data_IF_850573522593
#
_entry.id   IF_850573522593
#
_cell.length_a   1.000
_cell.length_b   1.000
_cell.length_c   1.000
_cell.angle_alpha   90.00
_cell.angle_beta   90.00
_cell.angle_gamma   90.00
#
_symmetry.space_group_name_H-M   'P 1'
#
loop_
_entity.id
_entity.type
_entity.pdbx_description
1 polymer ?
#
# COMPACT_ATOMS: atom_id res chain seq x y z
N UNK A 1 -15.04 -60.67 -34.90
CA UNK A 1 -14.67 -58.90 -35.46
C UNK A 1 -14.99 -58.58 -33.95
N UNK A 2 -14.22 -58.61 -33.03
CA UNK A 2 -14.42 -58.07 -31.63
C UNK A 2 -15.00 -56.06 -31.99
N UNK A 3 -15.48 -55.20 -31.91
CA UNK A 3 -15.05 -54.29 -31.76
C UNK A 3 -15.26 -53.47 -30.56
N UNK A 4 -13.63 -52.65 -30.59
CA UNK A 4 -13.44 -52.06 -29.22
C UNK A 4 -13.98 -50.70 -29.17
N UNK A 5 -14.43 -49.91 -28.47
CA UNK A 5 -15.44 -48.86 -28.42
C UNK A 5 -14.29 -48.15 -27.71
N UNK A 6 -13.51 -47.25 -27.96
CA UNK A 6 -12.49 -46.08 -26.79
C UNK A 6 -13.17 -45.09 -26.34
N UNK A 7 -13.66 -44.54 -25.92
CA UNK A 7 -14.13 -43.59 -24.82
C UNK A 7 -12.81 -42.40 -24.43
N UNK A 8 -12.65 -41.07 -25.00
CA UNK A 8 -11.88 -40.46 -24.68
C UNK A 8 -12.81 -39.55 -23.78
N UNK A 9 -12.47 -39.60 -22.92
CA UNK A 9 -13.47 -38.32 -21.67
C UNK A 9 -11.93 -37.54 -21.84
N UNK A 10 -12.29 -36.13 -22.21
CA UNK A 10 -11.48 -34.82 -22.08
C UNK A 10 -12.04 -34.30 -21.07
N UNK A 11 -11.50 -34.52 -19.50
CA UNK A 11 -11.84 -33.12 -18.55
C UNK A 11 -11.36 -31.72 -18.97
N UNK A 12 -11.63 -30.65 -19.32
CA UNK A 12 -11.27 -29.32 -19.51
C UNK A 12 -10.90 -29.31 -17.85
N UNK A 13 -9.81 -29.26 -17.54
CA UNK A 13 -9.77 -28.95 -16.56
C UNK A 13 -9.08 -27.29 -17.17
N UNK A 14 -9.75 -26.18 -16.75
CA UNK A 14 -9.38 -24.96 -16.36
C UNK A 14 -8.85 -24.54 -15.25
N UNK A 15 -7.31 -24.31 -15.89
CA UNK A 15 -6.51 -23.76 -14.92
C UNK A 15 -6.39 -22.49 -14.89
N UNK A 16 -7.26 -21.92 -14.32
CA UNK A 16 -7.12 -20.47 -13.93
C UNK A 16 -5.71 -20.27 -13.17
N UNK A 17 -4.69 -19.46 -13.98
CA UNK A 17 -3.85 -19.14 -13.91
C UNK A 17 -3.97 -17.97 -13.16
N UNK A 18 -3.40 -17.15 -11.82
CA UNK A 18 -3.38 -16.40 -11.03
C UNK A 18 -2.62 -15.33 -11.90
N UNK A 19 -3.26 -14.68 -12.05
CA UNK A 19 -3.03 -13.53 -12.98
C UNK A 19 -2.60 -12.03 -12.06
N UNK A 20 -1.35 -11.52 -11.68
CA UNK A 20 -1.00 -10.37 -11.08
C UNK A 20 -0.64 -9.16 -11.83
N UNK A 21 -1.57 -7.93 -11.65
CA UNK A 21 -1.64 -6.90 -11.39
C UNK A 21 -1.31 -5.70 -10.68
N UNK A 22 -0.16 -4.64 -11.51
CA UNK A 22 0.18 -4.18 -10.22
C UNK A 22 -0.83 -2.65 -10.17
N UNK A 23 -1.31 -2.56 -9.39
CA UNK A 23 -2.50 -1.31 -9.06
C UNK A 23 -1.75 0.20 -8.89
N UNK A 24 -0.64 0.17 -7.98
CA UNK A 24 0.30 1.26 -7.78
C UNK A 24 1.74 0.99 -7.79
N UNK A 25 2.19 1.58 -8.60
CA UNK A 25 3.65 1.30 -9.16
C UNK A 25 4.45 2.44 -7.96
N UNK A 26 6.02 1.48 -7.85
CA UNK A 26 7.30 2.53 -6.68
C UNK A 26 6.72 3.87 -7.19
N UNK A 27 6.59 4.14 -8.67
CA UNK A 27 7.35 5.88 -8.56
C UNK A 27 5.87 6.27 -9.80
N UNK A 28 4.91 5.79 -9.16
CA UNK A 28 3.81 6.67 -9.63
C UNK A 28 3.53 7.81 -8.38
N UNK A 29 2.83 8.86 -9.00
CA UNK A 29 2.23 10.38 -8.87
C UNK A 29 1.56 10.22 -7.42
N UNK A 30 2.05 10.30 -6.40
CA UNK A 30 1.21 10.98 -5.20
C UNK A 30 0.88 11.92 -4.71
N UNK A 31 0.35 12.35 -3.70
CA UNK A 31 0.03 13.81 -3.17
C UNK A 31 0.06 13.39 -1.64
N UNK A 32 0.98 14.23 -1.27
CA UNK A 32 1.91 14.67 0.43
C UNK A 32 1.92 15.36 1.19
N UNK A 33 0.97 15.71 2.31
CA UNK A 33 1.73 16.19 3.03
C UNK A 33 2.83 15.91 4.20
N UNK A 34 3.48 17.01 4.37
CA UNK A 34 5.08 17.42 5.48
C UNK A 34 3.26 17.73 6.62
N UNK A 35 3.14 17.09 7.88
CA UNK A 35 2.42 17.71 8.79
C UNK A 35 3.20 18.64 9.37
N UNK A 36 2.14 19.85 9.52
CA UNK A 36 2.95 20.74 11.26
C UNK A 36 1.88 21.18 12.19
N UNK A 37 0.53 20.04 12.01
CA UNK A 37 -0.42 19.87 12.67
C UNK A 37 -1.41 18.64 11.86
N UNK A 38 -1.89 18.24 13.35
CA UNK A 38 -2.90 16.81 12.94
C UNK A 38 -3.80 17.08 11.46
N UNK A 39 -3.61 16.28 10.49
CA UNK A 39 -4.53 16.33 9.33
C UNK A 39 -5.53 15.84 9.91
N UNK A 40 -6.76 16.10 9.08
CA UNK A 40 -8.04 15.99 9.21
C UNK A 40 -8.43 14.52 9.23
N UNK A 41 -9.19 14.14 9.93
CA UNK A 41 -9.44 12.79 10.76
C UNK A 41 -9.67 11.71 9.68
N UNK A 42 -10.11 12.36 8.15
CA UNK A 42 -10.85 11.40 7.37
C UNK A 42 -10.07 11.40 6.33
N UNK A 43 -8.41 11.87 6.28
CA UNK A 43 -7.64 12.22 5.25
C UNK A 43 -6.74 11.07 4.12
N UNK A 44 -7.09 10.08 4.92
CA UNK A 44 -6.86 8.56 4.23
C UNK A 44 -8.63 7.66 3.40
N UNK A 45 -9.53 9.00 3.40
CA UNK A 45 -10.81 8.22 3.12
C UNK A 45 -10.91 8.56 1.73
N UNK A 46 -12.10 8.07 0.40
CA UNK A 46 -12.10 8.19 -0.93
C UNK A 46 -12.30 9.52 -1.17
N UNK A 47 -13.53 10.16 0.02
CA UNK A 47 -14.20 11.33 -0.61
C UNK A 47 -12.87 12.73 -0.14
N UNK A 48 -11.92 12.58 0.30
CA UNK A 48 -10.91 13.87 1.03
C UNK A 48 -10.75 14.41 -0.26
N UNK A 49 -10.52 15.70 0.57
CA UNK A 49 -10.27 16.74 -0.85
C UNK A 49 -8.84 16.90 -0.37
N UNK A 50 -7.73 16.26 -1.04
CA UNK A 50 -6.64 16.47 -0.90
C UNK A 50 -5.87 17.31 -1.86
N UNK A 51 -6.38 18.59 -2.90
CA UNK A 51 -5.92 19.47 -3.75
C UNK A 51 -4.86 20.23 -3.33
N UNK A 52 -4.93 20.51 -1.74
CA UNK A 52 -3.89 21.59 -1.66
C UNK A 52 -2.52 20.81 -1.01
N UNK A 53 -2.81 19.35 -1.05
CA UNK A 53 -1.57 18.59 -0.59
C UNK A 53 -0.11 19.05 -1.92
N UNK A 54 0.88 18.86 -1.38
CA UNK A 54 2.50 18.47 -2.44
C UNK A 54 2.34 17.43 -3.43
N UNK A 55 2.46 17.51 -4.59
CA UNK A 55 2.66 16.00 -5.00
C UNK A 55 4.33 15.80 -5.50
N UNK A 56 4.20 14.69 -5.90
CA UNK A 56 5.59 13.87 -6.76
C UNK A 56 5.55 12.52 -6.97
N UNK A 57 6.40 12.20 -7.64
CA UNK A 57 6.83 11.05 -7.88
C UNK A 57 7.06 9.92 -6.48
N UNK A 58 6.98 8.62 -6.51
CA UNK A 58 7.25 7.71 -5.30
C UNK A 58 8.57 7.62 -5.12
N UNK A 59 8.76 7.22 -4.08
CA UNK A 59 10.81 7.17 -3.82
C UNK A 59 10.53 8.54 -2.72
N UNK A 60 10.24 8.58 -1.53
CA UNK A 60 9.99 9.92 -0.79
C UNK A 60 11.11 9.55 0.19
N UNK A 61 12.17 10.70 -0.03
CA UNK A 61 12.91 10.82 1.63
C UNK A 61 14.18 11.72 1.23
N UNK A 62 15.02 11.90 2.01
CA UNK A 62 16.24 13.32 2.11
C UNK A 62 17.35 12.36 2.53
N UNK A 63 18.63 13.19 2.05
CA UNK A 63 19.91 13.31 2.77
C UNK A 63 21.23 12.57 1.17
N UNK A 64 20.58 11.48 1.14
CA UNK A 64 21.77 10.76 -0.48
C UNK A 64 21.45 11.09 -1.83
N UNK A 65 20.24 11.75 -2.50
CA UNK A 65 20.46 11.66 -3.56
C UNK A 65 19.72 11.29 -4.51
N UNK A 66 18.98 9.74 -4.40
CA UNK A 66 18.45 8.50 -4.44
C UNK A 66 16.90 8.73 -4.74
N UNK A 67 16.20 9.83 -4.03
CA UNK A 67 14.64 10.12 -3.87
C UNK A 67 14.14 10.48 -4.86
N UNK A 68 12.74 10.04 -6.03
CA UNK A 68 12.21 10.81 -6.82
C UNK A 68 11.61 11.83 -5.82
N UNK A 69 10.99 11.92 -4.95
CA UNK A 69 11.29 13.45 -4.26
C UNK A 69 11.57 13.49 -3.13
N UNK A 70 12.06 14.72 -3.03
CA UNK A 70 13.27 15.91 -1.67
C UNK A 70 11.98 15.81 -0.97
N UNK A 71 11.98 15.10 0.46
CA UNK A 71 11.41 15.97 1.24
C UNK A 71 12.05 16.99 2.60
N UNK A 72 11.34 17.53 3.57
CA UNK A 72 12.51 18.02 4.61
C UNK A 72 11.99 17.10 5.51
N UNK A 73 13.39 16.94 6.20
CA UNK A 73 13.55 15.55 7.88
C UNK A 73 12.04 16.39 8.81
N UNK A 74 11.80 15.16 8.71
CA UNK A 74 10.31 15.43 9.38
C UNK A 74 10.14 14.07 10.42
N UNK A 75 9.33 14.34 11.52
CA UNK A 75 8.79 12.90 12.49
C UNK A 75 7.32 11.77 11.56
N UNK A 76 6.98 12.44 10.31
CA UNK A 76 6.01 11.95 9.85
C UNK A 76 5.88 12.45 8.37
N UNK A 77 5.53 11.90 7.44
CA UNK A 77 4.68 12.37 5.88
C UNK A 77 3.31 11.46 6.19
N UNK A 78 2.22 12.34 5.09
CA UNK A 78 1.25 11.60 5.09
C UNK A 78 0.99 11.49 3.24
N UNK A 79 0.61 10.02 3.15
CA UNK A 79 0.86 10.08 1.13
C UNK A 79 -0.59 9.74 1.06
N UNK A 80 -1.34 9.77 -0.44
CA UNK A 80 -2.15 9.51 -1.19
C UNK A 80 -2.09 9.24 -2.42
N UNK A 81 -2.76 8.35 -3.07
CA UNK A 81 -2.71 7.92 -4.49
C UNK A 81 -4.08 7.05 -4.47
N UNK A 82 -4.57 7.20 -5.90
CA UNK A 82 -5.64 6.80 -6.22
C UNK A 82 -5.76 5.59 -7.24
N UNK A 83 -6.07 4.46 -7.01
CA UNK A 83 -5.82 3.58 -8.00
C UNK A 83 -7.64 2.64 -8.73
N UNK A 84 -7.66 2.32 -9.64
CA UNK A 84 -9.00 1.75 -10.32
C UNK A 84 -8.87 0.12 -9.91
N UNK A 85 -9.56 -0.19 -9.52
CA UNK A 85 -10.13 -1.63 -9.55
C UNK A 85 -11.51 -2.24 -10.87
N UNK A 86 -11.61 -2.71 -11.55
CA UNK A 86 -12.28 -2.80 -13.02
C UNK A 86 -13.42 -3.66 -12.08
N UNK A 87 -12.98 -4.88 -11.53
CA UNK A 87 -14.12 -6.24 -10.79
C UNK A 87 -13.66 -6.37 -9.46
N UNK A 88 -14.30 -6.33 -8.51
CA UNK A 88 -13.40 -6.96 -7.01
C UNK A 88 -13.85 -7.96 -7.14
N UNK A 89 -14.90 -8.62 -7.44
CA UNK A 89 -15.48 -9.99 -7.38
C UNK A 89 -13.82 -10.86 -8.20
N UNK A 90 -13.00 -10.68 -8.52
CA UNK A 90 -11.78 -11.26 -9.27
C UNK A 90 -11.01 -11.57 -8.48
N UNK A 91 -10.57 -10.20 -7.05
CA UNK A 91 -9.65 -10.49 -6.74
C UNK A 91 -9.81 -11.37 -5.89
N UNK A 92 -8.46 -12.34 -5.41
CA UNK A 92 -8.41 -13.23 -4.73
C UNK A 92 -7.47 -12.87 -3.69
N UNK A 93 -6.46 -11.92 -3.99
CA UNK A 93 -5.21 -11.34 -2.67
C UNK A 93 -4.95 -10.34 -3.39
N UNK A 94 -4.22 -9.24 -2.43
CA UNK A 94 -3.60 -8.06 -2.85
C UNK A 94 -2.46 -8.44 -2.10
N UNK A 95 -1.22 -7.31 -2.45
CA UNK A 95 0.35 -7.82 -2.04
C UNK A 95 0.43 -6.19 -1.61
N UNK A 96 0.96 -5.70 -0.70
CA UNK A 96 1.87 -4.39 -0.48
C UNK A 96 3.19 -4.91 -0.16
N UNK A 97 3.87 -4.27 -0.95
CA UNK A 97 5.64 -4.63 -1.02
C UNK A 97 6.08 -3.15 -0.62
N UNK A 98 6.20 -3.11 0.85
CA UNK A 98 7.24 -1.80 1.23
C UNK A 98 8.57 -2.02 1.95
N UNK A 99 9.14 -0.49 1.32
CA UNK A 99 10.23 -0.56 1.43
C UNK A 99 10.03 1.12 2.61
N UNK A 100 10.83 0.48 3.76
CA UNK A 100 10.20 2.22 4.71
C UNK A 100 11.30 2.18 5.77
N UNK A 101 11.52 3.85 6.34
CA UNK A 101 12.19 3.99 7.08
C UNK A 101 11.64 5.70 7.47
N UNK A 102 11.24 5.11 9.49
CA UNK A 102 11.87 3.86 10.28
C UNK A 102 10.36 3.14 10.36
N UNK A 103 8.96 3.57 9.87
CA UNK A 103 7.15 2.90 10.57
C UNK A 103 6.60 3.39 9.83
N UNK A 104 5.15 2.66 9.31
CA UNK A 104 3.98 3.14 8.41
C UNK A 104 2.90 2.52 9.02
N UNK A 105 1.83 3.54 8.69
CA UNK A 105 0.51 2.55 9.05
C UNK A 105 0.09 2.81 7.30
N UNK A 106 -0.62 1.85 6.46
CA UNK A 106 -1.11 1.52 5.19
C UNK A 106 -2.97 1.33 5.13
N UNK A 107 -3.38 2.53 4.71
CA UNK A 107 -5.06 2.50 4.61
C UNK A 107 -5.51 2.08 2.99
N UNK A 108 -6.66 1.42 2.82
CA UNK A 108 -7.12 1.57 1.27
C UNK A 108 -8.58 1.57 2.13
N UNK A 109 -9.19 2.82 1.47
CA UNK A 109 -10.40 3.67 1.30
C UNK A 109 -10.85 3.46 3.12
N UNK A 110 -9.65 4.62 3.93
CA UNK A 110 -10.04 5.01 5.40
C UNK A 110 -9.77 3.56 6.37
N UNK A 111 -9.46 2.04 5.49
CA UNK A 111 -9.55 1.33 6.48
C UNK A 111 -8.36 0.54 6.66
N UNK A 112 -7.30 0.44 7.87
CA UNK A 112 -6.23 -0.18 8.54
C UNK A 112 -5.97 -1.59 7.68
N UNK A 113 -4.85 -1.47 6.74
CA UNK A 113 -4.28 -3.28 5.99
C UNK A 113 -3.07 -3.43 6.41
N UNK A 114 -1.93 -2.26 6.62
CA UNK A 114 -1.09 -2.66 7.08
C UNK A 114 -0.61 -1.90 8.63
N UNK A 115 0.29 -2.59 8.94
CA UNK A 115 1.15 -1.02 10.27
C UNK A 115 2.59 -1.89 10.47
N UNK A 116 3.56 -1.28 10.82
CA UNK A 116 4.97 -1.90 11.12
C UNK A 116 4.75 -2.28 12.29
N UNK A 117 5.54 -2.68 13.31
CA UNK A 117 5.63 -3.57 14.22
C UNK A 117 6.29 -2.26 15.37
N UNK A 118 7.02 -1.39 15.07
CA UNK A 118 7.68 -0.12 16.01
C UNK A 118 6.61 0.92 15.93
N UNK A 119 5.39 0.68 15.89
CA UNK A 119 4.53 1.77 15.77
C UNK A 119 3.09 0.74 17.28
N UNK A 120 1.95 1.72 17.80
CA UNK A 120 1.07 1.51 18.40
C UNK A 120 0.55 0.45 17.69
N UNK A 121 -0.08 -0.57 18.55
CA UNK A 121 -1.11 -2.19 18.44
C UNK A 121 -2.06 -1.52 17.01
N UNK A 122 -2.22 -2.17 16.24
CA UNK A 122 -3.62 -1.89 15.28
C UNK A 122 -4.44 -1.32 15.70
N UNK A 123 -5.12 0.31 15.09
CA UNK A 123 -6.55 0.56 15.39
C UNK A 123 -6.14 1.39 16.45
N UNK A 124 -4.89 1.53 17.02
CA UNK A 124 -4.80 2.89 17.80
C UNK A 124 -4.56 4.17 16.62
N UNK A 125 -4.92 5.62 17.05
CA UNK A 125 -4.75 6.55 16.67
C UNK A 125 -3.12 6.63 17.10
N UNK A 126 -2.46 7.46 15.61
CA UNK A 126 -1.09 7.53 16.25
C UNK A 126 -1.12 8.84 15.44
N UNK A 127 -0.66 9.70 16.31
CA UNK A 127 -0.76 11.45 16.05
C UNK A 127 0.22 11.67 15.06
N UNK A 128 0.59 12.90 14.34
CA UNK A 128 1.62 13.30 13.44
C UNK A 128 2.91 13.67 14.27
N UNK A 129 3.02 13.60 15.45
CA UNK A 129 4.44 14.40 15.97
C UNK A 129 4.66 12.89 16.78
N UNK A 130 4.43 11.62 16.70
CA UNK A 130 4.84 10.23 17.02
C UNK A 130 5.87 10.09 16.98
N UNK A 131 6.76 9.98 16.86
CA UNK A 131 8.25 9.08 16.94
C UNK A 131 7.80 7.55 17.25
N UNK A 132 8.36 6.53 16.37
CA UNK A 132 8.11 5.16 16.67
C UNK A 132 9.17 4.63 17.60
N UNK A 133 8.63 3.73 17.91
CA UNK A 133 9.32 2.93 19.30
C UNK A 133 11.14 2.68 18.81
N UNK A 134 10.76 1.83 18.10
CA UNK A 134 12.74 1.66 17.28
C UNK A 134 12.59 2.19 16.07
N UNK A 135 13.79 2.10 15.58
CA UNK A 135 14.71 2.46 14.21
C UNK A 135 14.54 0.98 13.01
N UNK A 136 14.03 1.16 11.96
CA UNK A 136 13.82 0.21 11.17
C UNK A 136 14.67 1.12 9.97
N UNK A 137 15.63 0.36 8.80
CA UNK A 137 16.14 0.91 7.90
C UNK A 137 15.51 0.41 6.59
N UNK A 138 15.22 0.97 5.47
CA UNK A 138 14.93 0.43 4.33
C UNK A 138 15.91 -0.42 4.03
N UNK A 139 15.30 -1.55 3.01
CA UNK A 139 16.36 -2.51 2.63
C UNK A 139 16.90 -2.64 1.06
N UNK A 140 16.11 -1.55 0.39
CA UNK A 140 16.54 -1.68 -1.44
C UNK A 140 17.27 -1.37 -1.36
N UNK A 141 18.21 -0.58 -0.75
CA UNK A 141 19.38 0.61 -1.11
C UNK A 141 20.68 -0.20 -1.10
N UNK A 142 20.40 -1.40 -0.06
CA UNK A 142 21.62 -2.35 0.46
C UNK A 142 21.66 -3.60 -0.30
N UNK A 143 20.36 -4.02 -1.26
CA UNK A 143 19.97 -5.10 -1.90
C UNK A 143 19.23 -6.09 -1.14
N UNK A 144 18.37 -5.71 -0.57
CA UNK A 144 17.15 -6.26 0.28
C UNK A 144 16.10 -6.64 -0.87
N UNK A 145 15.43 -6.51 -0.11
CA UNK A 145 13.57 -7.43 -0.63
C UNK A 145 12.78 -6.53 0.80
N UNK A 146 11.62 -5.87 -0.69
CA UNK A 146 10.86 -4.89 0.75
C UNK A 146 9.89 -5.86 1.28
N UNK A 147 9.50 -5.46 2.82
CA UNK A 147 8.24 -6.63 3.01
C UNK A 147 7.51 -6.43 1.96
N UNK A 148 6.55 -7.81 2.25
CA UNK A 148 5.38 -8.22 1.58
C UNK A 148 3.98 -8.72 3.04
N UNK A 149 3.55 -7.94 2.56
CA UNK A 149 2.06 -8.04 3.48
C UNK A 149 1.13 -8.49 2.35
N UNK A 150 0.36 -9.60 3.00
CA UNK A 150 -0.80 -9.72 1.96
C UNK A 150 -1.93 -9.62 2.67
N UNK A 151 -3.03 -8.81 1.83
CA UNK A 151 -4.38 -8.94 1.98
C UNK A 151 -5.48 -10.01 1.64
N UNK A 152 -6.18 -10.41 2.30
CA UNK A 152 -6.86 -11.59 2.08
C UNK A 152 -8.36 -10.93 0.84
N UNK A 153 -9.45 -12.24 0.14
CA UNK A 153 -10.50 -11.74 -0.57
C UNK A 153 -10.93 -11.25 0.15
N UNK A 154 -11.57 -11.67 1.73
CA UNK A 154 -12.84 -11.07 2.35
C UNK A 154 -12.44 -9.90 2.63
N UNK A 155 -10.93 -9.73 3.05
CA UNK A 155 -10.39 -8.23 3.62
C UNK A 155 -10.89 -7.00 2.47
N UNK A 156 -10.36 -7.58 0.95
CA UNK A 156 -10.62 -6.73 -0.37
C UNK A 156 -12.12 -6.39 0.23
N UNK A 157 -12.90 -7.39 -0.79
CA UNK A 157 -14.38 -7.07 -0.66
C UNK A 157 -15.09 -6.04 0.45
N UNK A 158 -14.72 -5.96 1.49
CA UNK A 158 -15.30 -4.84 2.30
C UNK A 158 -14.49 -3.86 2.50
N UNK A 159 -13.76 -3.57 1.74
CA UNK A 159 -12.11 -1.92 1.75
C UNK A 159 -12.72 -2.00 0.19
N UNK A 160 -12.67 -2.75 -0.64
CA UNK A 160 -12.59 -1.53 -2.05
C UNK A 160 -14.02 -1.70 -3.03
N UNK A 161 -13.94 -1.00 -3.44
CA UNK A 161 -14.87 -1.07 -4.72
C UNK A 161 -14.33 -1.13 -6.00
N UNK A 162 -15.65 -1.26 -6.95
CA UNK A 162 -15.51 -1.21 -8.22
C UNK A 162 -15.63 0.68 -8.72
N UNK A 163 -14.16 0.64 -9.66
CA UNK A 163 -13.98 1.88 -9.75
C UNK A 163 -12.71 2.55 -8.87
N UNK A 164 -12.50 4.24 -9.01
CA UNK A 164 -11.82 4.23 -8.07
C UNK A 164 -11.38 3.88 -6.91
N UNK A 165 -10.05 3.84 -6.18
CA UNK A 165 -9.63 3.57 -4.54
C UNK A 165 -8.82 4.30 -4.35
N UNK A 166 -8.19 4.63 -3.14
CA UNK A 166 -7.68 5.16 -2.07
C UNK A 166 -6.83 4.08 -1.41
N UNK A 167 -5.32 4.25 -1.72
CA UNK A 167 -4.36 3.77 -1.02
C UNK A 167 -3.71 5.35 -0.56
N UNK A 168 -3.70 5.41 0.90
CA UNK A 168 -3.07 6.08 1.39
C UNK A 168 -2.14 5.02 2.79
N UNK A 169 -0.99 6.34 3.10
CA UNK A 169 0.43 5.70 3.81
C UNK A 169 0.22 6.89 4.79
N UNK A 170 0.69 6.68 6.30
CA UNK A 170 1.23 7.44 7.57
C UNK A 170 2.85 6.96 7.24
N UNK A 171 3.76 7.32 7.08
CA UNK A 171 4.85 7.26 7.55
C UNK A 171 5.15 7.92 8.69
N UNK A 172 6.52 7.52 9.61
CA UNK A 172 7.03 8.08 11.17
C UNK A 172 8.44 7.54 10.92
N UNK A 173 9.27 8.62 11.60
CA UNK A 173 10.69 8.43 11.79
C UNK A 173 10.98 8.23 13.15
N UNK A 174 11.90 7.53 13.96
CA UNK A 174 12.12 7.76 15.10
C UNK A 174 12.47 8.54 15.61
N UNK A 175 12.99 9.63 14.92
CA UNK A 175 13.53 11.58 15.37
C UNK A 175 13.74 12.21 14.05
N UNK A 176 14.14 13.24 14.48
CA UNK A 176 14.18 14.34 13.24
C UNK A 176 15.57 14.37 13.23
#
# INVERSE_FOLDING_TARGET
MTKHLTLLLIMNSVFTQDHWETAVFANDEWRYLVPSSEPDTNWNEEYFDDSDWAQGPGGFGYGDGDDGTIIDQTLSVYFRTTFNVEEITKLTRAIISADYDDGFIAYLNGNEVARSYNLPEPSTFVPFDFATYYDHEASLYDGGLPESIVIDSLSLDSMLIDGPNVFAVQLHNVSI
#
